data_IF_519680736071
#
_entry.id   IF_519680736071
#
_cell.length_a   1.000
_cell.length_b   1.000
_cell.length_c   1.000
_cell.angle_alpha   90.00
_cell.angle_beta   90.00
_cell.angle_gamma   90.00
#
_symmetry.space_group_name_H-M   'P 1'
#
loop_
_entity.id
_entity.type
_entity.pdbx_description
1 polymer ?
#
# COMPACT_ATOMS: atom_id res chain seq x y z
N UNK A 1 -6.40 14.76 14.23
CA UNK A 1 -5.83 14.54 12.83
C UNK A 1 -4.96 14.21 13.28
N UNK A 2 -4.16 12.94 12.51
CA UNK A 2 -3.35 11.45 12.15
C UNK A 2 -2.96 11.28 11.05
N UNK A 3 -2.15 10.31 11.28
CA UNK A 3 -1.76 9.85 10.06
C UNK A 3 -2.76 9.44 9.37
N UNK A 4 -2.53 9.29 8.08
CA UNK A 4 -3.58 9.06 6.99
C UNK A 4 -2.96 7.34 6.44
N UNK A 5 -2.07 6.95 5.61
CA UNK A 5 -1.57 5.82 5.20
C UNK A 5 -0.37 5.55 5.50
N UNK A 6 0.34 4.40 5.40
CA UNK A 6 1.37 4.02 5.23
C UNK A 6 1.53 3.08 3.89
N UNK A 7 2.19 3.27 2.75
CA UNK A 7 2.72 2.32 1.62
C UNK A 7 4.26 1.52 1.95
N UNK A 8 3.64 0.16 1.88
CA UNK A 8 5.25 -1.02 1.95
C UNK A 8 4.91 -1.37 0.74
N UNK A 9 6.46 -2.49 0.45
CA UNK A 9 6.33 -3.46 -0.76
C UNK A 9 5.35 -4.59 -0.70
N UNK A 10 4.39 -4.30 0.58
CA UNK A 10 3.51 -5.56 0.32
C UNK A 10 2.02 -5.39 0.31
N UNK A 11 1.48 -3.93 1.32
CA UNK A 11 0.75 -3.12 1.85
C UNK A 11 0.17 -1.71 1.59
N UNK A 12 -0.94 -1.27 1.25
CA UNK A 12 -1.54 -0.11 1.77
C UNK A 12 -1.93 0.03 2.71
N UNK A 13 -1.69 0.57 4.06
CA UNK A 13 -2.34 0.41 5.20
C UNK A 13 -2.95 1.42 6.05
N UNK A 14 -3.98 1.50 6.45
CA UNK A 14 -4.87 2.54 6.77
C UNK A 14 -5.11 2.88 8.28
N UNK A 15 -5.83 3.50 9.09
CA UNK A 15 -6.42 3.58 10.47
C UNK A 15 -7.78 3.34 10.17
N UNK A 16 -8.77 2.43 11.17
CA UNK A 16 -9.63 2.11 11.53
C UNK A 16 -10.63 3.34 11.84
N UNK A 17 -11.93 3.96 11.43
CA UNK A 17 -12.31 5.85 11.65
C UNK A 17 -12.19 6.16 13.20
N UNK A 18 -12.94 4.69 14.09
CA UNK A 18 -12.97 4.81 15.55
C UNK A 18 -11.89 5.15 16.32
N UNK A 19 -11.38 3.40 16.09
CA UNK A 19 -10.14 2.75 17.21
C UNK A 19 -8.87 3.35 16.53
N UNK A 20 -9.17 4.16 15.43
CA UNK A 20 -7.81 4.70 14.97
C UNK A 20 -6.15 3.27 15.27
N UNK A 21 -6.79 2.10 15.30
CA UNK A 21 -5.90 0.68 14.97
C UNK A 21 -5.82 0.89 13.54
N UNK A 22 -4.33 0.28 13.34
CA UNK A 22 -3.72 0.20 11.93
C UNK A 22 -4.85 -1.10 11.19
N UNK A 23 -5.37 -1.22 10.01
CA UNK A 23 -5.56 -2.20 9.46
C UNK A 23 -5.20 -1.86 7.75
N UNK A 24 -5.42 -3.42 7.36
CA UNK A 24 -4.90 -3.57 5.99
C UNK A 24 -5.85 -2.76 5.39
N UNK A 25 -5.89 -1.75 4.20
CA UNK A 25 -6.76 -1.42 3.42
C UNK A 25 -6.90 -1.86 2.13
N UNK A 26 -5.32 -2.29 1.54
CA UNK A 26 -5.20 -3.28 -0.04
C UNK A 26 -3.94 -3.46 0.36
N UNK A 27 -3.53 -4.59 -0.36
CA UNK A 27 -2.69 -5.68 -0.83
C UNK A 27 -1.86 -5.33 -2.14
N UNK A 28 -0.47 -5.53 -2.04
CA UNK A 28 0.27 -5.74 -3.30
C UNK A 28 -0.33 -6.98 -4.39
N UNK A 29 -0.29 -6.34 -5.83
CA UNK A 29 -0.86 -7.82 -6.27
C UNK A 29 0.21 -9.39 -6.34
N UNK A 30 -1.02 -10.50 -5.70
CA UNK A 30 -0.06 -11.25 -5.26
C UNK A 30 0.38 -11.61 -3.98
N UNK A 31 0.27 -10.60 -3.53
CA UNK A 31 0.64 -10.52 -1.59
C UNK A 31 -0.79 -10.97 -0.91
N UNK A 32 -0.55 -12.05 0.12
CA UNK A 32 -1.73 -12.60 0.79
C UNK A 32 -1.72 -11.82 2.02
N UNK A 33 -2.85 -11.87 2.95
CA UNK A 33 -3.18 -11.05 4.56
C UNK A 33 -1.99 -11.69 5.37
N UNK A 34 -1.88 -13.32 5.04
CA UNK A 34 -0.79 -14.05 6.28
C UNK A 34 0.32 -13.55 6.27
N UNK A 35 1.44 -13.22 4.87
CA UNK A 35 2.25 -12.50 4.26
C UNK A 35 2.59 -10.92 4.69
N UNK A 36 1.60 -10.31 4.80
CA UNK A 36 1.84 -9.00 5.50
C UNK A 36 1.44 -9.44 7.07
N UNK A 37 0.87 -9.95 7.89
CA UNK A 37 0.80 -10.31 9.12
C UNK A 37 2.06 -10.70 10.08
N UNK A 38 2.53 -11.80 8.91
CA UNK A 38 3.88 -12.62 9.45
C UNK A 38 5.10 -11.51 9.36
N UNK A 39 5.29 -10.65 8.02
CA UNK A 39 5.56 -9.60 8.61
C UNK A 39 5.57 -8.31 9.39
N UNK A 40 4.50 -8.31 10.12
CA UNK A 40 4.23 -7.20 10.99
C UNK A 40 4.72 -7.67 12.39
N UNK A 41 5.30 -6.69 13.04
CA UNK A 41 5.79 -7.07 14.45
C UNK A 41 4.60 -7.05 15.34
N UNK A 42 3.21 -6.44 15.27
CA UNK A 42 1.92 -6.63 15.84
C UNK A 42 1.15 -7.18 15.63
N UNK A 43 -0.34 -6.96 16.09
CA UNK A 43 -1.81 -7.56 15.22
C UNK A 43 -1.96 -6.84 15.18
N UNK A 44 -2.39 -6.83 13.42
CA UNK A 44 -2.87 -5.68 12.14
C UNK A 44 -3.95 -6.34 11.77
N UNK A 45 -4.94 -5.39 11.92
CA UNK A 45 -6.48 -5.11 11.90
C UNK A 45 -6.29 -5.44 9.82
N UNK A 46 -7.99 -5.97 9.84
CA UNK A 46 -8.04 -6.08 8.29
C UNK A 46 -9.22 -5.61 8.32
N UNK A 47 -9.63 -4.40 7.10
CA UNK A 47 -10.47 -3.55 6.48
C UNK A 47 -11.49 -4.53 5.82
N UNK A 48 -13.34 -3.98 6.08
CA UNK A 48 -14.13 -5.12 5.53
C UNK A 48 -14.25 -5.76 4.15
N UNK A 49 -13.45 -4.27 2.71
CA UNK A 49 -13.01 -4.64 1.79
C UNK A 49 -11.55 -4.31 1.65
N UNK A 50 -10.81 -5.47 1.34
CA UNK A 50 -9.26 -5.22 0.95
C UNK A 50 -9.28 -5.98 -0.35
N UNK A 51 -8.78 -5.33 -1.46
CA UNK A 51 -8.33 -5.44 -3.01
C UNK A 51 -6.73 -5.15 -3.21
N UNK A 52 -6.63 -5.67 -4.55
CA UNK A 52 -5.53 -5.54 -4.92
C UNK A 52 -4.92 -4.05 -4.81
N UNK A 53 -4.01 -3.64 -4.98
CA UNK A 53 -3.45 -1.90 -5.41
C UNK A 53 -3.64 -2.40 -7.11
N UNK A 54 -4.31 -1.41 -7.47
CA UNK A 54 -4.68 -1.18 -8.98
C UNK A 54 -2.93 -1.19 -9.79
N UNK A 55 -3.05 -1.97 -10.81
CA UNK A 55 -1.44 -1.71 -11.25
C UNK A 55 -1.07 -0.27 -12.21
N UNK A 56 0.12 0.55 -12.36
CA UNK A 56 -0.39 1.63 -12.85
C UNK A 56 -0.78 1.81 -13.87
N UNK A 57 -1.30 2.69 -14.62
CA UNK A 57 -1.76 2.91 -15.95
C UNK A 57 -0.21 3.56 -16.70
N UNK A 58 -0.87 3.15 -18.20
CA UNK A 58 0.98 3.32 -19.15
C UNK A 58 0.65 4.98 -19.14
N UNK A 59 -0.01 5.64 -18.96
CA UNK A 59 0.13 7.47 -19.09
C UNK A 59 1.40 7.66 -17.51
N UNK A 60 0.73 6.72 -16.33
CA UNK A 60 1.34 7.15 -15.04
C UNK A 60 2.90 6.67 -15.26
N UNK A 61 2.56 4.96 -15.89
CA UNK A 61 4.21 4.83 -16.41
C UNK A 61 5.11 5.56 -17.33
N UNK A 62 4.69 6.67 -17.89
CA UNK A 62 5.34 7.04 -19.26
C UNK A 62 5.71 8.41 -18.71
N UNK A 63 4.76 8.77 -17.85
CA UNK A 63 5.18 10.27 -16.71
C UNK A 63 6.38 10.01 -16.13
N UNK A 64 5.98 9.04 -15.38
CA UNK A 64 6.86 8.76 -14.25
C UNK A 64 8.27 8.68 -14.90
N UNK A 65 8.67 7.55 -15.78
CA UNK A 65 9.70 7.60 -17.03
C UNK A 65 10.46 8.35 -17.47
N UNK A 66 9.57 9.12 -18.08
CA UNK A 66 9.83 10.38 -19.13
C UNK A 66 10.17 11.71 -18.52
N UNK A 67 9.24 12.05 -17.39
CA UNK A 67 9.39 13.61 -17.34
C UNK A 67 9.93 13.90 -15.68
N UNK A 68 9.27 12.32 -14.82
CA UNK A 68 9.14 12.69 -13.48
C UNK A 68 10.60 11.98 -12.91
N UNK A 69 11.05 10.67 -13.16
CA UNK A 69 12.30 10.56 -13.17
C UNK A 69 13.00 9.94 -14.61
N UNK A 70 13.51 10.74 -15.13
CA UNK A 70 13.83 10.19 -16.18
C UNK A 70 15.38 9.99 -16.74
N UNK A 71 15.98 9.93 -15.24
CA UNK A 71 17.55 9.19 -14.90
C UNK A 71 17.29 8.18 -14.21
N UNK A 72 16.74 7.69 -14.07
CA UNK A 72 16.44 6.30 -13.22
C UNK A 72 17.00 6.54 -12.00
N UNK A 73 16.63 7.42 -11.24
CA UNK A 73 17.16 7.45 -10.21
C UNK A 73 16.54 6.58 -9.05
N UNK A 74 15.48 6.63 -8.73
CA UNK A 74 14.74 5.76 -7.92
C UNK A 74 14.02 4.58 -8.53
N UNK A 75 14.11 4.63 -9.93
CA UNK A 75 13.26 3.25 -10.58
C UNK A 75 14.22 3.02 -11.80
#
# INVERSE_FOLDING_TARGET
TGPYRVVTELAILGFHPETKRMEIRQRQPGVTIEEIRAATGFELGVAEAVEDNPSPTDEELRLLREEVDPERLYI
#
